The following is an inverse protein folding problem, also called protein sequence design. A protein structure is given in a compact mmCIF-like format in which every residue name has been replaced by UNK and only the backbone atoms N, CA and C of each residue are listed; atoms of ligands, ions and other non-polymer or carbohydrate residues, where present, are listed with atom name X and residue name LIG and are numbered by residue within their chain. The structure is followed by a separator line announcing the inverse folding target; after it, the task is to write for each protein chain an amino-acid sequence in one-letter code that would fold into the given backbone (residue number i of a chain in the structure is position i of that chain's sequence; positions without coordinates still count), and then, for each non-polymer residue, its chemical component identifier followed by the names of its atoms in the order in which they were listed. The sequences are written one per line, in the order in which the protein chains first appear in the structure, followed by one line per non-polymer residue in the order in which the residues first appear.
data_IF_815501677227
#
_entry.id   IF_815501677227
#
_cell.length_a   1.000
_cell.length_b   1.000
_cell.length_c   1.000
_cell.angle_alpha   90.00
_cell.angle_beta   90.00
_cell.angle_gamma   90.00
#
_symmetry.space_group_name_H-M   'P 1'
#
loop_
_entity.id
_entity.type
_entity.pdbx_description
1 polymer ?
#
# COMPACT_ATOMS: atom_id res chain seq x y z
N UNK A 1 -18.11 -15.58 11.10
CA UNK A 1 -17.13 -15.43 9.85
C UNK A 1 -17.41 -14.35 8.77
N UNK A 2 -17.97 -12.93 9.18
CA UNK A 2 -17.94 -11.86 8.47
C UNK A 2 -16.85 -10.95 9.45
N UNK A 3 -16.60 -11.19 10.45
CA UNK A 3 -15.83 -10.74 11.38
C UNK A 3 -14.33 -10.76 11.11
N UNK A 4 -14.08 -12.31 10.88
CA UNK A 4 -12.73 -12.55 9.94
C UNK A 4 -12.34 -12.32 8.93
N UNK A 5 -13.28 -11.60 8.15
CA UNK A 5 -13.25 -10.68 6.92
C UNK A 5 -11.94 -9.32 6.84
N UNK A 6 -12.60 -8.71 8.55
CA UNK A 6 -11.88 -7.77 8.85
C UNK A 6 -10.63 -7.38 9.05
N UNK A 7 -10.59 -8.52 10.02
CA UNK A 7 -8.88 -8.97 10.32
C UNK A 7 -8.01 -9.05 9.30
N UNK A 8 -8.69 -10.21 7.98
CA UNK A 8 -7.96 -10.41 6.98
C UNK A 8 -7.32 -9.31 6.48
N UNK A 9 -8.39 -8.46 6.20
CA UNK A 9 -8.33 -6.68 5.44
C UNK A 9 -7.18 -6.09 6.54
N UNK A 10 -7.35 -5.89 7.18
CA UNK A 10 -6.47 -5.41 8.60
C UNK A 10 -5.04 -5.97 8.06
N UNK A 11 -4.80 -7.56 8.57
CA UNK A 11 -3.71 -8.18 7.91
C UNK A 11 -2.63 -7.92 6.44
N UNK A 12 -3.86 -7.62 5.53
CA UNK A 12 -3.10 -7.62 4.20
C UNK A 12 -2.90 -6.07 3.96
N UNK A 13 -3.60 -5.30 4.54
CA UNK A 13 -3.16 -3.81 4.64
C UNK A 13 -1.74 -3.52 5.39
N UNK A 14 -1.28 -4.34 6.43
CA UNK A 14 0.19 -4.70 7.01
C UNK A 14 1.02 -5.11 6.14
N UNK A 15 0.55 -6.09 5.16
CA UNK A 15 1.59 -6.55 3.93
C UNK A 15 1.96 -5.62 3.33
N UNK A 16 0.68 -5.18 2.19
CA UNK A 16 0.72 -3.58 1.51
C UNK A 16 1.47 -2.80 1.89
N UNK A 17 1.72 -2.59 3.07
CA UNK A 17 2.53 -1.47 3.79
C UNK A 17 4.14 -1.58 3.64
N UNK A 18 4.26 -2.54 3.91
CA UNK A 18 5.60 -3.29 4.51
C UNK A 18 6.20 -3.17 2.95
N UNK A 19 5.27 -3.65 1.96
CA UNK A 19 6.05 -3.49 0.49
C UNK A 19 6.17 -1.97 -0.01
N UNK A 20 5.18 -1.48 0.65
CA UNK A 20 5.20 -0.04 0.12
C UNK A 20 6.80 0.62 0.65
N UNK A 21 7.01 0.33 2.06
CA UNK A 21 8.20 1.07 2.70
C UNK A 21 9.48 0.14 2.05
N UNK A 22 9.32 -1.04 1.57
CA UNK A 22 10.48 -1.51 1.33
C UNK A 22 10.68 -0.83 -0.70
N UNK A 23 9.86 -0.58 -1.03
CA UNK A 23 9.89 -0.22 -2.48
C UNK A 23 10.38 1.48 -2.16
N UNK A 24 10.25 2.25 -1.08
CA UNK A 24 10.94 3.65 -1.13
C UNK A 24 12.32 3.61 -0.41
N UNK A 25 12.35 2.47 0.11
CA UNK A 25 13.97 2.00 1.21
C UNK A 25 14.44 1.71 -0.98
N UNK A 26 14.21 0.68 -1.21
CA UNK A 26 15.11 0.58 -2.43
C UNK A 26 15.07 1.65 -3.46
N UNK A 27 13.75 2.31 -3.91
CA UNK A 27 14.09 3.03 -5.20
C UNK A 27 14.94 4.24 -4.49
N UNK A 28 15.12 4.74 -3.12
CA UNK A 28 16.15 6.10 -2.28
C UNK A 28 17.67 5.29 -2.55
N UNK A 29 17.48 4.24 -1.95
CA UNK A 29 19.03 3.89 -2.07
C UNK A 29 19.83 4.15 -3.84
N UNK A 30 18.65 3.34 -4.63
CA UNK A 30 19.44 2.92 -6.16
C UNK A 30 19.83 4.89 -6.71
N UNK A 31 18.24 5.63 -6.28
CA UNK A 31 19.07 6.77 -6.61
C UNK A 31 19.91 7.67 -6.26
N UNK A 32 20.15 7.39 -4.75
CA UNK A 32 21.70 7.68 -4.49
C UNK A 32 23.12 7.38 -5.05
N UNK A 33 23.21 6.17 -5.53
CA UNK A 33 24.20 5.21 -5.56
C UNK A 33 24.32 5.09 -7.67
N UNK A 34 22.85 5.36 -7.97
CA UNK A 34 23.08 4.93 -9.72
C UNK A 34 23.54 6.42 -10.36
N UNK A 35 24.39 6.14 -10.92
CA UNK A 35 24.83 7.62 -11.83
C UNK A 35 24.40 7.46 -13.34
N UNK A 36 23.80 8.65 -13.55
CA UNK A 36 23.96 9.01 -15.20
C UNK A 36 23.91 10.25 -15.20
N UNK A 37 24.97 10.27 -16.98
CA UNK A 37 25.66 12.31 -16.85
C UNK A 37 26.03 12.28 -16.24
N UNK A 38 27.21 11.62 -15.83
CA UNK A 38 28.22 12.31 -15.04
C UNK A 38 27.48 12.41 -13.06
N UNK A 39 26.40 12.04 -13.00
CA UNK A 39 26.00 12.50 -11.29
C UNK A 39 24.86 11.33 -11.01
N UNK A 40 24.85 11.32 -9.72
CA UNK A 40 23.45 10.28 -9.11
C UNK A 40 22.32 10.49 -9.68
N UNK A 41 21.51 9.82 -10.48
CA UNK A 41 19.70 10.02 -11.04
C UNK A 41 18.73 10.51 -10.12
N UNK A 42 19.41 10.58 -8.58
CA UNK A 42 17.98 11.14 -7.62
C UNK A 42 18.29 12.63 -8.16
N UNK A 43 19.68 13.41 -8.68
CA UNK A 43 19.35 14.62 -8.59
C UNK A 43 18.27 15.22 -9.38
N UNK A 44 17.99 14.16 -10.48
CA UNK A 44 16.68 14.91 -11.28
C UNK A 44 15.35 14.58 -10.31
N UNK A 45 14.70 15.76 -10.58
CA UNK A 45 13.34 16.01 -10.48
C UNK A 45 11.89 14.91 -10.75
N UNK A 46 12.30 14.60 -12.19
CA UNK A 46 11.95 13.64 -12.48
C UNK A 46 11.98 12.24 -11.97
N UNK A 47 12.98 11.96 -11.19
CA UNK A 47 13.55 10.82 -10.19
C UNK A 47 12.84 10.97 -8.91
N UNK A 48 13.46 12.45 -8.55
CA UNK A 48 13.21 12.30 -7.36
C UNK A 48 11.66 12.38 -6.09
N UNK A 49 10.71 13.38 -7.13
CA UNK A 49 9.33 13.29 -7.34
C UNK A 49 8.87 12.23 -7.22
N UNK A 50 8.78 11.26 -7.85
CA UNK A 50 8.43 9.97 -7.52
C UNK A 50 8.65 9.25 -6.68
N UNK A 51 10.04 9.20 -5.51
CA UNK A 51 10.06 8.84 -4.67
C UNK A 51 9.56 9.49 -3.41
N UNK A 52 9.72 10.84 -3.44
CA UNK A 52 8.81 11.72 -2.24
C UNK A 52 7.55 11.21 -2.22
N UNK A 53 6.67 10.95 -3.24
CA UNK A 53 5.27 10.54 -3.11
C UNK A 53 5.20 9.23 -2.70
N UNK A 54 6.38 8.06 -2.68
CA UNK A 54 6.14 6.61 -2.20
C UNK A 54 6.65 7.08 -0.82
N UNK A 55 6.77 8.26 -0.37
CA UNK A 55 6.93 8.35 1.21
C UNK A 55 5.51 8.96 1.30
N UNK A 56 4.84 9.77 1.11
CA UNK A 56 3.34 9.99 1.20
C UNK A 56 2.52 9.31 1.09
N UNK A 57 2.42 7.77 0.38
CA UNK A 57 2.09 6.46 0.47
C UNK A 57 2.14 5.83 1.60
N UNK A 58 3.29 5.73 1.75
CA UNK A 58 3.56 5.51 2.93
C UNK A 58 2.94 5.67 4.39
N UNK A 59 3.04 6.95 4.77
CA UNK A 59 2.45 7.67 5.88
C UNK A 59 1.12 7.66 5.80
N UNK A 60 0.68 7.69 4.92
CA UNK A 60 -1.47 7.39 4.29
C UNK A 60 -1.76 6.01 4.92
N UNK A 61 -0.59 5.39 3.95
CA UNK A 61 -0.98 3.66 4.29
C UNK A 61 -0.94 2.97 5.51
N UNK A 62 0.41 3.84 6.67
CA UNK A 62 0.54 3.40 7.89
C UNK A 62 -0.63 4.20 8.71
N UNK A 63 -1.21 5.53 8.81
CA UNK A 63 -2.35 5.70 9.57
C UNK A 63 -3.67 4.91 9.29
N UNK A 64 -3.94 4.89 8.22
CA UNK A 64 -5.10 4.46 8.10
C UNK A 64 -5.14 3.01 7.83
N UNK A 65 -4.24 1.99 8.42
CA UNK A 65 -3.66 0.33 8.58
C UNK A 65 -3.57 0.61 9.97
N UNK A 66 -2.79 1.46 10.83
CA UNK A 66 -3.03 1.44 12.06
C UNK A 66 -3.70 2.07 13.20
N UNK A 67 -4.62 2.66 12.35
CA UNK A 67 -6.38 3.31 12.66
C UNK A 67 -7.32 2.33 12.34
N UNK A 68 -7.49 1.03 12.00
CA UNK A 68 -7.77 0.45 11.59
C UNK A 68 -7.76 -1.03 12.61
N UNK A 69 -6.79 -1.44 13.00
CA UNK A 69 -6.35 -2.26 14.39
C UNK A 69 -6.67 -1.74 15.25
N UNK A 70 -6.09 -0.46 15.89
CA UNK A 70 -6.99 0.27 16.85
C UNK A 70 -8.16 0.48 17.08
N UNK A 71 -9.22 0.57 15.58
CA UNK A 71 -10.29 0.36 15.87
C UNK A 71 -11.42 -1.02 16.50
N UNK A 72 -10.47 -2.18 15.71
CA UNK A 72 -10.65 -3.47 15.63
C UNK A 72 -10.50 -3.67 17.47
N UNK A 73 -9.11 -3.23 18.14
CA UNK A 73 -9.31 -3.25 19.84
C UNK A 73 -10.02 -2.87 20.32
N UNK A 74 -10.33 -1.42 20.36
CA UNK A 74 -11.68 -0.31 20.87
C UNK A 74 -12.74 -1.25 20.61
N UNK A 75 -12.69 -1.94 19.71
CA UNK A 75 -14.74 -2.89 19.30
C UNK A 75 -14.50 -3.78 20.10
N UNK A 76 -12.89 -4.91 20.21
CA UNK A 76 -12.98 -5.75 21.20
C UNK A 76 -12.73 -5.27 22.84
N UNK A 77 -12.85 -4.31 22.98
CA UNK A 77 -13.05 -3.75 24.36
C UNK A 77 -14.31 -3.33 24.58
N UNK A 78 -15.47 -3.63 23.48
CA UNK A 78 -16.22 -2.88 23.75
C UNK A 78 -16.93 -1.37 23.87
N UNK A 79 -15.75 -0.68 23.03
CA UNK A 79 -15.98 0.70 23.09
C UNK A 79 -16.43 1.40 21.66
N UNK A 80 -16.20 0.21 20.85
CA UNK A 80 -16.18 0.72 19.80
C UNK A 80 -17.44 -0.21 18.47
N UNK A 81 -18.28 -0.02 17.67
CA UNK A 81 -19.15 -0.65 17.27
C UNK A 81 -18.76 -1.81 15.90
N UNK A 82 -18.95 -2.85 15.53
CA UNK A 82 -18.85 -3.91 14.62
C UNK A 82 -18.98 -2.70 13.31
N UNK A 83 -19.27 -1.58 12.68
CA UNK A 83 -19.76 -0.98 11.37
C UNK A 83 -18.37 -0.09 11.33
N UNK A 84 -17.77 0.47 12.66
CA UNK A 84 -16.56 1.40 12.72
C UNK A 84 -15.46 0.54 12.06
N UNK A 85 -15.00 -0.44 12.74
CA UNK A 85 -14.23 -1.42 12.42
C UNK A 85 -14.14 -2.09 10.65
N UNK A 86 -15.39 -2.10 10.60
CA UNK A 86 -15.59 -2.65 8.77
C UNK A 86 -15.61 -1.67 7.80
N UNK A 87 -15.73 -0.59 8.18
CA UNK A 87 -15.40 0.55 7.15
C UNK A 87 -14.07 1.02 7.75
N UNK A 88 -13.19 1.29 8.29
CA UNK A 88 -12.20 1.55 8.55
C UNK A 88 -11.27 0.43 7.80
N UNK A 89 -11.26 -1.00 7.78
CA UNK A 89 -10.73 -2.00 7.43
C UNK A 89 -10.84 -2.10 6.03
N UNK A 90 -11.92 -1.93 5.63
CA UNK A 90 -12.15 -1.12 3.68
C UNK A 90 -11.58 -0.56 3.18
N UNK A 91 -11.51 1.16 4.13
CA UNK A 91 -10.70 1.75 3.70
C UNK A 91 -8.96 1.82 3.84
N UNK A 92 -8.73 0.97 4.76
CA UNK A 92 -7.60 1.21 4.97
C UNK A 92 -6.97 -0.03 3.49
N UNK A 93 -7.87 -1.28 3.33
CA UNK A 93 -7.57 -2.09 2.64
C UNK A 93 -7.32 -1.47 0.68
N UNK A 94 -8.40 -0.87 0.69
CA UNK A 94 -8.59 -0.28 -0.68
C UNK A 94 -7.89 0.62 -0.79
N UNK A 95 -7.27 1.57 -0.01
CA UNK A 95 -6.14 2.30 -0.17
C UNK A 95 -4.86 1.79 0.03
N UNK A 96 -4.12 0.95 0.58
CA UNK A 96 -3.15 0.82 0.64
C UNK A 96 -2.33 -0.47 -0.07
N UNK A 97 -3.32 -1.31 -0.15
CA UNK A 97 -3.11 -2.39 -1.98
C UNK A 97 -3.18 -1.60 -3.09
N UNK A 98 -3.97 -0.81 -3.29
CA UNK A 98 -3.90 0.52 -4.62
C UNK A 98 -2.72 1.01 -4.82
N UNK A 99 -2.23 1.99 -3.24
CA UNK A 99 -1.03 2.42 -3.35
C UNK A 99 0.56 1.36 -3.37
N UNK A 100 0.39 0.04 -2.78
CA UNK A 100 1.53 -0.63 -3.30
C UNK A 100 1.56 -0.84 -4.89
N UNK A 101 0.39 -1.02 -5.25
CA UNK A 101 0.72 -1.70 -6.49
C UNK A 101 1.47 -0.45 -7.54
N UNK A 102 0.99 0.25 -7.36
CA UNK A 102 1.78 2.39 -7.46
C UNK A 102 3.00 2.13 -7.32
N UNK A 103 3.20 2.03 -5.77
CA UNK A 103 4.65 1.64 -5.27
C UNK A 103 5.64 1.33 -6.01
N UNK A 104 5.04 -0.36 -6.32
CA UNK A 104 5.85 -1.27 -7.12
C UNK A 104 6.37 -0.55 -8.71
N UNK A 105 5.07 0.19 -9.05
CA UNK A 105 5.34 0.79 -10.37
C UNK A 105 6.83 1.61 -11.05
N UNK A 106 6.30 2.75 -9.60
CA UNK A 106 7.22 3.49 -9.57
C UNK A 106 8.66 3.35 -9.36
N UNK A 107 8.63 2.30 -8.57
CA UNK A 107 10.22 1.89 -7.82
C UNK A 107 10.95 1.21 -9.33
N UNK A 108 10.30 0.35 -10.10
CA UNK A 108 10.22 -0.21 -11.21
C UNK A 108 11.07 0.61 -11.96
N UNK A 109 10.35 1.74 -12.42
CA UNK A 109 10.44 2.62 -13.43
C UNK A 109 11.86 3.39 -12.43
N UNK A 110 12.44 3.83 -11.16
CA UNK A 110 13.53 4.31 -10.89
C UNK A 110 14.59 3.63 -11.76
N UNK A 111 14.87 1.75 -11.30
CA UNK A 111 15.48 1.44 -11.50
C UNK A 111 15.68 1.00 -13.13
N UNK A 112 14.85 1.64 -14.37
CA UNK A 112 15.01 1.62 -15.57
C UNK A 112 14.99 0.02 -16.02
N UNK A 113 15.74 -0.47 -16.63
CA UNK A 113 16.04 -1.40 -16.85
C UNK A 113 16.50 -2.55 -16.09
N UNK A 114 17.79 -2.23 -14.74
CA UNK A 114 17.46 -3.29 -14.12
C UNK A 114 16.14 -3.17 -12.99
N UNK A 115 15.04 -3.00 -13.16
CA UNK A 115 14.29 -2.98 -12.39
C UNK A 115 13.14 -3.98 -13.29
N UNK A 116 13.24 -4.39 -14.12
CA UNK A 116 12.91 -5.74 -14.99
C UNK A 116 13.94 -7.13 -14.11
N UNK A 117 15.35 -6.69 -14.13
CA UNK A 117 16.16 -7.81 -13.98
C UNK A 117 15.37 -8.66 -12.60
N UNK A 118 15.53 -9.94 -12.22
CA UNK A 118 15.55 -10.95 -11.22
C UNK A 118 16.37 -10.68 -10.21
N UNK A 119 17.66 -10.19 -10.36
CA UNK A 119 18.74 -9.69 -9.76
C UNK A 119 17.96 -8.43 -8.29
N UNK A 120 17.25 -8.05 -8.80
CA UNK A 120 16.88 -7.04 -8.32
C UNK A 120 15.24 -7.22 -7.19
N UNK A 121 15.48 -6.69 -6.45
CA UNK A 121 13.82 -7.28 -5.73
C UNK A 121 12.60 -6.76 -6.49
N UNK A 122 12.52 -5.45 -6.57
CA UNK A 122 11.78 -4.46 -7.62
C UNK A 122 10.95 -5.48 -8.55
N UNK A 123 11.46 -6.34 -9.28
CA UNK A 123 11.17 -6.73 -10.23
C UNK A 123 10.23 -8.08 -9.21
N UNK A 124 10.19 -8.91 -8.58
CA UNK A 124 9.40 -9.24 -7.93
C UNK A 124 8.38 -8.69 -7.12
N UNK A 125 8.84 -7.85 -6.55
CA UNK A 125 7.69 -6.90 -5.70
C UNK A 125 6.62 -6.63 -6.98
N UNK A 126 7.11 -6.06 -7.89
CA UNK A 126 6.17 -5.91 -8.70
C UNK A 126 4.82 -6.67 -9.53
N UNK A 127 5.42 -8.28 -9.33
CA UNK A 127 4.30 -9.56 -9.73
C UNK A 127 3.70 -9.64 -8.27
N UNK A 128 4.03 -9.62 -7.11
CA UNK A 128 3.67 -9.94 -6.07
C UNK A 128 2.58 -8.94 -5.53
N UNK A 129 2.58 -8.11 -5.68
CA UNK A 129 1.88 -6.56 -5.19
C UNK A 129 0.52 -6.48 -5.40
N UNK A 130 0.12 -7.39 -6.91
CA UNK A 130 -1.29 -7.40 -7.71
C UNK A 130 -2.32 -7.91 -6.94
N UNK A 131 -1.50 -8.79 -6.07
CA UNK A 131 -2.77 -10.26 -5.63
C UNK A 131 -3.12 -9.34 -4.05
N UNK A 132 -2.61 -8.34 -3.82
CA UNK A 132 -3.00 -8.01 -3.00
C UNK A 132 -4.32 -6.94 -3.11
N UNK A 133 -4.40 -6.41 -4.27
CA UNK A 133 -5.72 -5.62 -4.59
C UNK A 133 -7.25 -6.36 -4.83
N UNK A 134 -6.75 -8.34 -5.13
CA UNK A 134 -7.54 -8.88 -5.29
C UNK A 134 -7.91 -10.15 -4.06
N UNK A 135 -6.90 -9.69 -2.88
CA UNK A 135 -7.07 -10.98 -1.64
C UNK A 135 -7.87 -10.52 -0.35
N UNK A 136 -9.00 -10.67 -0.03
CA UNK A 136 -9.93 -10.52 0.81
C UNK A 136 -10.66 -9.27 0.63
N UNK A 137 -11.05 -9.62 -0.20
CA UNK A 137 -11.83 -9.05 -1.70
C UNK A 137 -11.35 -7.61 -1.78
N UNK A 138 -11.54 -7.97 -3.18
CA UNK A 138 -11.23 -7.00 -4.65
C UNK A 138 -11.37 -5.67 -4.08
N UNK A 139 -10.76 -4.40 -4.87
CA UNK A 139 -11.04 -2.95 -4.51
C UNK A 139 -12.32 -2.52 -4.64
N UNK A 140 -13.19 -2.80 -5.69
CA UNK A 140 -14.50 -3.01 -5.65
C UNK A 140 -15.34 -3.75 -4.62
N UNK A 141 -15.05 -4.51 -3.98
CA UNK A 141 -15.66 -5.36 -2.74
C UNK A 141 -15.45 -4.38 -1.94
N UNK A 142 -14.66 -3.44 -1.50
CA UNK A 142 -14.33 -2.38 -0.67
C UNK A 142 -14.67 -1.14 -0.84
N UNK A 143 -15.14 -0.85 -2.09
CA UNK A 143 -15.82 0.03 -2.38
C UNK A 143 -17.20 -0.01 -2.47
N UNK A 144 -17.73 -1.21 -2.51
CA UNK A 144 -19.08 -1.23 -1.96
C UNK A 144 -19.31 -1.33 -0.62
N UNK A 145 -17.99 -1.62 0.14
CA UNK A 145 -18.50 -1.77 1.96
C UNK A 145 -18.53 -0.89 2.54
N UNK A 146 -17.59 0.12 1.55
CA UNK A 146 -17.29 1.69 2.07
C UNK A 146 -18.87 2.40 1.49
N UNK A 147 -19.31 2.37 0.55
CA UNK A 147 -20.47 2.98 -0.05
C UNK A 147 -21.27 2.42 0.35
N UNK A 148 -21.40 1.15 1.29
CA UNK A 148 -22.98 0.75 2.06
C UNK A 148 -23.26 1.47 3.38
N UNK A 149 -21.89 1.83 4.07
CA UNK A 149 -21.53 2.42 5.49
C UNK A 149 -21.53 4.01 5.39
N UNK A 150 -22.27 4.27 4.34
CA UNK A 150 -22.33 5.67 3.98
C UNK A 150 -23.97 5.87 3.70
N UNK A 151 -24.57 4.26 3.51
CA UNK A 151 -25.97 4.55 3.70
C UNK A 151 -26.42 4.75 1.91
N UNK A 152 -25.67 4.56 0.86
CA UNK A 152 -25.51 4.33 -0.50
C UNK A 152 -26.64 3.09 -1.20
N UNK A 153 -27.16 3.24 -1.55
CA UNK A 153 -28.25 1.87 -2.29
C UNK A 153 -26.86 1.11 -3.04
N UNK A 154 -27.38 -0.34 -2.90
CA UNK A 154 -25.81 -1.15 -2.89
C UNK A 154 -26.82 -2.74 -3.72
#
# INVERSE_FOLDING_TARGET
FLSTLDDGRIAISALALGLITRMREEATAYAKTRTAFGRPIGVNQGVAFPIADLLVMEENSRLLTYRAAWLKDEQEAGRRSVADVKQAAAVAKLYTCEAAVTATRIATQVFGGNGFMEEYPVARFYRDAKILEIGEGTSEVQRMVIAKSLGLPS
#
